data_IF_958663413924
#
_entry.id   IF_958663413924
#
_cell.length_a   1.000
_cell.length_b   1.000
_cell.length_c   1.000
_cell.angle_alpha   90.00
_cell.angle_beta   90.00
_cell.angle_gamma   90.00
#
_symmetry.space_group_name_H-M   'P 1'
#
loop_
_entity.id
_entity.type
_entity.pdbx_description
1 polymer ?
#
# COMPACT_ATOMS: atom_id res chain seq x y z
N UNK A 1 12.50 -45.43 27.78
CA UNK A 1 11.69 -45.80 26.93
C UNK A 1 11.49 -44.46 26.30
N UNK A 2 11.83 -44.67 24.83
CA UNK A 2 11.54 -44.59 23.40
C UNK A 2 9.80 -44.09 23.46
N UNK A 3 9.97 -43.06 22.34
CA UNK A 3 10.26 -42.75 21.26
C UNK A 3 9.96 -41.28 21.15
N UNK A 4 10.19 -39.99 20.85
CA UNK A 4 11.13 -39.91 19.75
C UNK A 4 10.34 -39.42 18.15
N UNK A 5 9.72 -38.96 17.52
CA UNK A 5 9.46 -37.95 16.19
C UNK A 5 9.22 -36.71 16.80
N UNK A 6 10.06 -35.56 16.70
CA UNK A 6 11.58 -35.37 15.61
C UNK A 6 10.76 -34.97 14.04
N UNK A 7 11.25 -33.66 13.23
CA UNK A 7 12.88 -33.57 12.93
C UNK A 7 12.20 -32.11 11.64
N UNK A 8 13.07 -31.46 11.17
CA UNK A 8 14.21 -31.24 11.59
C UNK A 8 15.01 -29.89 11.05
N UNK A 9 15.55 -28.86 12.00
CA UNK A 9 16.71 -27.87 11.37
C UNK A 9 17.61 -28.57 10.05
N UNK A 10 17.16 -27.76 8.51
CA UNK A 10 18.17 -27.92 7.79
C UNK A 10 18.52 -26.81 7.46
N UNK A 11 20.38 -26.45 7.91
CA UNK A 11 20.97 -25.25 7.76
C UNK A 11 22.17 -26.18 7.35
N UNK A 12 22.10 -26.27 5.61
CA UNK A 12 23.56 -26.67 5.17
C UNK A 12 23.30 -26.00 3.97
N UNK A 13 24.03 -25.08 3.88
CA UNK A 13 24.72 -24.37 2.67
C UNK A 13 24.71 -25.13 1.39
N UNK A 14 24.65 -23.83 0.12
CA UNK A 14 25.39 -24.78 -1.10
C UNK A 14 26.32 -23.17 -1.47
N UNK A 15 27.40 -23.40 -1.21
CA UNK A 15 28.62 -22.55 -1.85
C UNK A 15 28.84 -23.02 -3.25
N UNK A 16 28.13 -22.29 -4.18
CA UNK A 16 28.63 -22.24 -5.77
C UNK A 16 27.88 -21.82 -6.73
N UNK A 17 28.56 -20.86 -7.63
CA UNK A 17 27.96 -20.76 -9.06
C UNK A 17 26.88 -19.78 -9.12
N UNK A 18 27.97 -18.08 -9.61
CA UNK A 18 27.05 -17.57 -10.39
C UNK A 18 26.81 -18.04 -12.09
N UNK A 19 25.71 -17.86 -12.01
CA UNK A 19 25.34 -18.34 -13.64
C UNK A 19 24.10 -17.18 -13.44
N UNK A 20 24.48 -16.06 -14.27
CA UNK A 20 23.83 -15.67 -15.10
C UNK A 20 23.58 -16.18 -16.46
N UNK A 21 21.69 -16.47 -16.58
CA UNK A 21 21.77 -17.06 -17.86
C UNK A 21 20.59 -15.99 -18.23
N UNK A 22 20.96 -14.99 -19.13
CA UNK A 22 20.41 -14.61 -19.96
C UNK A 22 19.08 -14.96 -20.84
N UNK A 23 18.16 -14.44 -21.07
CA UNK A 23 16.89 -14.83 -21.49
C UNK A 23 15.76 -16.49 -21.97
N UNK A 24 14.70 -15.97 -21.05
CA UNK A 24 13.70 -16.38 -22.19
C UNK A 24 12.39 -16.04 -21.65
N UNK A 25 11.02 -15.71 -21.84
CA UNK A 25 9.82 -15.75 -21.05
C UNK A 25 9.22 -15.70 -20.05
N UNK A 26 8.52 -15.11 -19.22
CA UNK A 26 6.96 -15.63 -18.66
C UNK A 26 7.50 -16.21 -16.74
N UNK A 27 7.58 -15.64 -15.88
CA UNK A 27 7.72 -15.61 -14.51
C UNK A 27 6.90 -14.88 -14.00
N UNK A 28 6.25 -15.35 -13.78
CA UNK A 28 4.78 -14.91 -12.24
C UNK A 28 5.64 -14.31 -11.39
N UNK A 29 4.79 -12.99 -11.22
CA UNK A 29 5.53 -12.67 -9.59
C UNK A 29 4.81 -13.17 -8.37
N UNK A 30 6.66 -14.18 -8.36
CA UNK A 30 6.21 -14.62 -6.83
C UNK A 30 5.98 -13.57 -5.46
N UNK A 31 5.19 -14.29 -4.85
CA UNK A 31 4.46 -13.63 -4.01
C UNK A 31 5.67 -13.50 -2.67
N UNK A 32 6.82 -13.88 -3.01
CA UNK A 32 7.62 -13.46 -1.76
C UNK A 32 8.79 -12.20 -2.48
N UNK A 33 8.48 -11.19 -3.41
CA UNK A 33 9.05 -9.87 -4.04
C UNK A 33 8.64 -8.88 -3.25
N UNK A 34 7.49 -8.95 -2.16
CA UNK A 34 6.99 -7.82 -1.62
C UNK A 34 7.29 -7.59 0.08
N UNK A 35 7.85 -9.09 0.25
CA UNK A 35 7.83 -9.00 2.22
C UNK A 35 9.31 -8.22 2.17
N UNK A 36 10.27 -7.42 1.60
CA UNK A 36 11.30 -6.96 1.62
C UNK A 36 11.60 -5.72 1.23
N UNK A 37 10.47 -5.00 0.99
CA UNK A 37 10.49 -3.24 0.41
C UNK A 37 10.23 -2.46 1.35
N UNK A 38 10.44 -2.44 2.66
CA UNK A 38 10.13 -1.79 3.67
C UNK A 38 11.49 -1.53 4.00
N UNK A 39 12.46 -0.58 3.83
CA UNK A 39 13.43 -0.13 4.92
C UNK A 39 12.62 0.51 6.02
N UNK A 40 13.19 0.26 7.34
CA UNK A 40 12.29 0.39 8.41
C UNK A 40 11.86 1.59 8.51
N UNK A 41 12.43 3.22 7.75
CA UNK A 41 12.83 4.32 8.16
C UNK A 41 11.56 5.11 7.03
N UNK A 42 10.21 4.62 6.59
CA UNK A 42 9.17 5.45 5.68
C UNK A 42 8.75 5.47 6.65
N UNK A 43 7.75 6.57 6.94
CA UNK A 43 6.61 6.82 7.93
C UNK A 43 5.73 6.31 7.24
N UNK A 44 4.28 5.78 7.47
CA UNK A 44 3.22 5.38 7.54
C UNK A 44 2.19 5.89 7.88
N UNK A 45 0.99 6.75 7.23
CA UNK A 45 -0.16 7.20 8.21
C UNK A 45 -1.16 6.02 8.65
N UNK A 46 -2.18 6.26 9.27
CA UNK A 46 -3.05 5.55 9.92
C UNK A 46 -3.78 4.94 8.32
N UNK A 47 -4.42 4.42 8.60
CA UNK A 47 -5.29 3.38 7.00
C UNK A 47 -6.35 4.17 7.12
N UNK A 48 -7.18 4.57 5.88
CA UNK A 48 -8.64 5.04 5.85
C UNK A 48 -9.26 4.00 4.78
N UNK A 49 -10.57 3.79 5.72
CA UNK A 49 -11.36 2.70 4.95
C UNK A 49 -12.34 3.64 3.91
N UNK A 50 -12.62 2.68 2.62
CA UNK A 50 -13.56 3.31 1.58
C UNK A 50 -14.50 2.25 1.37
N UNK A 51 -16.09 2.91 0.82
CA UNK A 51 -16.15 1.95 -0.57
C UNK A 51 -15.70 2.46 -1.27
N UNK A 52 -15.76 1.86 -2.60
CA UNK A 52 -15.45 1.96 -4.25
C UNK A 52 -15.83 2.85 -4.83
N UNK A 53 -17.42 3.61 -4.27
CA UNK A 53 -17.82 4.46 -4.86
C UNK A 53 -17.57 6.02 -3.74
N UNK A 54 -17.13 5.58 -2.65
CA UNK A 54 -16.64 6.70 -1.50
C UNK A 54 -15.31 7.39 -2.24
N UNK A 55 -14.66 5.99 -2.88
CA UNK A 55 -12.99 6.75 -3.46
C UNK A 55 -13.19 8.23 -3.30
N UNK A 56 -13.61 8.78 -4.79
CA UNK A 56 -13.19 10.30 -4.87
C UNK A 56 -13.75 11.34 -3.18
N UNK A 57 -14.76 10.99 -2.25
CA UNK A 57 -14.99 11.30 -0.87
C UNK A 57 -13.30 11.32 -0.30
N UNK A 58 -13.22 10.05 -0.65
CA UNK A 58 -11.94 9.79 0.34
C UNK A 58 -10.61 10.61 0.06
N UNK A 59 -10.44 10.58 -0.82
CA UNK A 59 -9.36 11.49 -2.07
C UNK A 59 -9.36 13.12 -1.42
N UNK A 60 -10.98 13.32 -1.28
CA UNK A 60 -11.23 14.71 -0.88
C UNK A 60 -10.99 15.31 0.12
N UNK A 61 -11.43 13.89 1.00
CA UNK A 61 -10.63 14.45 2.64
C UNK A 61 -9.35 14.47 2.73
N UNK A 62 -8.52 13.41 2.50
CA UNK A 62 -6.77 13.32 2.40
C UNK A 62 -6.12 14.52 1.59
N UNK A 63 -6.88 15.41 0.53
CA UNK A 63 -6.36 16.65 -0.33
C UNK A 63 -6.20 17.81 0.78
N UNK A 64 -6.92 17.96 1.68
CA UNK A 64 -7.30 18.89 2.66
C UNK A 64 -6.24 19.25 2.87
N UNK A 65 -5.09 17.93 3.71
CA UNK A 65 -3.81 17.90 3.91
C UNK A 65 -2.53 19.37 3.09
N UNK A 66 -3.11 19.57 1.59
CA UNK A 66 -2.01 19.78 0.45
C UNK A 66 -2.72 21.24 0.01
N UNK A 67 -1.76 21.94 -0.10
CA UNK A 67 -1.92 22.95 -0.79
C UNK A 67 -2.88 23.11 -2.53
N UNK A 68 -2.24 22.10 -2.74
CA UNK A 68 -3.36 22.39 -4.18
C UNK A 68 -4.15 20.68 -3.98
N UNK A 69 -5.51 20.52 -4.18
CA UNK A 69 -6.05 19.08 -4.16
C UNK A 69 -5.70 18.34 -5.01
N UNK A 70 -5.46 17.14 -4.69
CA UNK A 70 -5.16 15.68 -5.27
C UNK A 70 -5.70 15.97 -7.19
N UNK A 71 -4.94 15.82 -7.80
CA UNK A 71 -5.96 15.89 -9.17
C UNK A 71 -7.30 15.14 -9.79
N UNK A 72 -8.11 15.62 -10.49
CA UNK A 72 -9.49 14.50 -10.87
C UNK A 72 -8.84 13.71 -11.05
N UNK A 73 -7.77 13.73 -11.81
CA UNK A 73 -7.29 12.56 -13.12
C UNK A 73 -6.75 11.28 -11.91
N UNK A 74 -5.65 12.15 -11.27
CA UNK A 74 -5.14 10.89 -10.12
C UNK A 74 -6.11 10.27 -9.16
N UNK A 75 -7.20 11.01 -9.21
CA UNK A 75 -8.32 10.38 -8.16
C UNK A 75 -8.98 9.26 -8.91
N UNK A 76 -8.90 9.66 -10.39
CA UNK A 76 -9.92 8.32 -11.21
C UNK A 76 -8.96 7.21 -11.92
N UNK A 77 -7.45 7.84 -11.86
CA UNK A 77 -6.51 6.54 -11.94
C UNK A 77 -7.07 5.40 -10.62
N UNK A 78 -6.84 6.38 -9.15
CA UNK A 78 -6.83 5.12 -7.97
C UNK A 78 -7.83 4.67 -8.01
N UNK A 79 -9.50 5.55 -8.14
CA UNK A 79 -10.82 4.73 -8.41
C UNK A 79 -10.50 3.49 -9.39
N UNK A 80 -9.99 3.45 -10.64
CA UNK A 80 -9.78 2.80 -11.37
C UNK A 80 -8.76 1.39 -11.06
N UNK A 81 -7.97 2.16 -10.67
CA UNK A 81 -7.11 0.65 -10.26
C UNK A 81 -7.91 -0.38 -9.41
N UNK A 82 -8.44 0.47 -7.91
CA UNK A 82 -8.95 -0.21 -7.11
C UNK A 82 -9.90 -1.13 -7.86
N UNK A 83 -10.92 -0.48 -8.44
CA UNK A 83 -11.64 -0.97 -9.20
C UNK A 83 -11.43 -2.43 -10.18
N UNK A 84 -9.91 -3.02 -10.01
CA UNK A 84 -9.55 -3.61 -10.99
C UNK A 84 -9.94 -5.65 -10.56
N UNK A 85 -10.94 -5.99 -10.70
CA UNK A 85 -11.13 -7.63 -10.03
C UNK A 85 -10.01 -8.43 -10.39
N UNK A 86 -8.85 -8.52 -10.83
CA UNK A 86 -7.70 -9.19 -10.70
C UNK A 86 -7.10 -8.76 -10.06
N UNK A 87 -6.94 -7.91 -9.01
CA UNK A 87 -6.45 -7.68 -8.07
C UNK A 87 -6.82 -8.28 -6.49
N UNK A 88 -5.47 -9.49 -6.31
CA UNK A 88 -5.86 -10.64 -5.36
C UNK A 88 -6.63 -9.38 -4.01
N UNK A 89 -7.30 -10.52 -3.35
CA UNK A 89 -8.26 -9.42 -2.23
C UNK A 89 -7.28 -9.92 -0.95
N UNK A 90 -7.32 -8.85 0.43
CA UNK A 90 -6.70 -9.12 1.56
C UNK A 90 -5.39 -9.33 1.05
N UNK A 91 -4.38 -8.36 0.22
CA UNK A 91 -3.17 -8.37 -0.09
C UNK A 91 -2.87 -6.96 -0.53
N UNK A 92 -1.45 -6.32 -0.02
CA UNK A 92 -1.52 -4.77 -0.13
C UNK A 92 -0.69 -4.79 -1.58
N UNK A 93 -1.63 -3.68 -2.23
CA UNK A 93 -0.83 -3.66 -3.83
C UNK A 93 -0.39 -2.16 -4.07
N UNK A 94 0.77 -1.89 -4.39
CA UNK A 94 0.80 -0.42 -5.06
C UNK A 94 0.49 0.04 -5.87
N UNK A 95 -0.79 1.68 -5.79
CA UNK A 95 -1.40 2.06 -6.90
C UNK A 95 -0.39 2.96 -7.43
N UNK A 96 0.39 3.63 -6.87
CA UNK A 96 1.37 4.45 -7.76
C UNK A 96 1.66 6.12 -6.76
N UNK A 97 2.66 6.86 -7.47
CA UNK A 97 2.96 7.94 -6.74
C UNK A 97 1.64 9.01 -7.19
N UNK A 98 1.65 10.00 -6.06
CA UNK A 98 0.94 11.62 -6.67
C UNK A 98 2.22 12.20 -6.09
N UNK A 99 2.03 13.45 -7.41
CA UNK A 99 3.05 14.61 -7.05
C UNK A 99 1.91 15.54 -6.51
N UNK A 100 2.38 15.60 -5.15
CA UNK A 100 1.37 16.76 -4.23
C UNK A 100 2.39 18.20 -3.75
N UNK A 101 1.49 19.25 -3.69
CA UNK A 101 2.81 20.48 -2.67
C UNK A 101 2.03 20.39 -1.47
N UNK A 102 3.19 20.35 -0.52
CA UNK A 102 2.61 20.40 1.11
C UNK A 102 3.93 21.26 1.94
N UNK A 103 3.52 22.41 2.84
CA UNK A 103 3.77 23.58 2.87
C UNK A 103 4.51 24.33 1.98
N UNK A 104 4.44 24.64 0.80
CA UNK A 104 4.76 25.05 -0.27
C UNK A 104 6.00 24.38 -0.77
N UNK A 105 6.11 23.11 -0.81
CA UNK A 105 7.38 22.18 -0.98
C UNK A 105 6.36 21.36 -1.73
N UNK A 106 7.00 20.86 -3.30
CA UNK A 106 6.84 19.82 -3.77
C UNK A 106 7.11 18.56 -3.36
N UNK A 107 6.23 17.60 -3.01
CA UNK A 107 6.78 16.17 -2.40
C UNK A 107 5.60 15.27 -3.15
N UNK A 108 6.07 14.14 -2.76
CA UNK A 108 5.51 12.45 -3.59
C UNK A 108 4.54 12.12 -2.31
N UNK A 109 3.61 12.23 -3.08
CA UNK A 109 2.40 10.84 -2.05
C UNK A 109 2.73 9.11 -2.60
N UNK A 110 2.74 8.12 -1.62
CA UNK A 110 3.02 6.70 -2.49
C UNK A 110 1.71 6.20 -2.03
N UNK A 111 0.81 5.38 -2.35
CA UNK A 111 -0.71 5.18 -2.46
C UNK A 111 -0.30 4.21 -2.34
N UNK A 112 -1.41 2.89 -1.61
CA UNK A 112 -1.00 1.67 -1.49
C UNK A 112 -2.57 1.22 -1.26
N UNK A 113 -3.23 -0.02 -1.91
CA UNK A 113 -4.74 -0.23 -0.99
C UNK A 113 -4.75 -1.89 -0.80
N UNK A 114 -5.42 -2.54 -0.03
CA UNK A 114 -5.99 -3.83 0.08
C UNK A 114 -7.26 -3.44 -0.48
N UNK A 115 -7.61 -4.68 -0.81
CA UNK A 115 -9.02 -5.19 -1.30
C UNK A 115 -9.93 -6.26 -1.19
N UNK A 116 -11.46 -5.92 -0.41
CA UNK A 116 -12.10 -6.75 -0.12
C UNK A 116 -13.30 -6.91 -0.82
N UNK A 117 -13.81 -8.26 -1.30
CA UNK A 117 -14.77 -8.33 -1.65
C UNK A 117 -16.06 -9.25 -1.55
N UNK A 118 -16.05 -9.38 -0.46
CA UNK A 118 -17.21 -10.23 0.10
C UNK A 118 -19.18 -9.72 0.07
N UNK A 119 -19.52 -8.26 0.22
CA UNK A 119 -20.53 -8.24 0.13
C UNK A 119 -20.50 -6.51 -0.43
N UNK A 120 -19.42 -6.33 -1.27
CA UNK A 120 -19.15 -5.34 -1.38
C UNK A 120 -17.96 -4.84 -2.11
N UNK A 121 -17.46 -3.71 -2.78
CA UNK A 121 -16.05 -3.91 -2.68
C UNK A 121 -15.48 -2.59 -1.39
N UNK A 122 -15.22 -3.04 -0.46
CA UNK A 122 -13.94 -2.39 0.36
C UNK A 122 -12.75 -1.99 0.19
N UNK A 123 -12.24 -1.37 0.57
CA UNK A 123 -11.24 -0.88 0.06
C UNK A 123 -9.95 -0.17 1.67
N UNK A 124 -8.95 -0.66 1.84
CA UNK A 124 -8.29 0.09 3.17
C UNK A 124 -7.06 0.89 2.15
N UNK A 125 -6.58 1.93 1.91
CA UNK A 125 -5.60 2.79 1.64
C UNK A 125 -4.67 3.10 2.66
N UNK A 126 -3.41 2.93 2.35
CA UNK A 126 -2.14 3.72 2.95
C UNK A 126 -1.49 4.53 2.31
N UNK A 127 -0.81 5.08 3.36
CA UNK A 127 -0.73 6.22 2.86
C UNK A 127 1.07 6.67 3.31
N UNK A 128 2.18 6.57 2.37
CA UNK A 128 3.78 7.03 3.16
C UNK A 128 4.08 7.92 2.38
N UNK A 129 5.61 8.59 2.56
CA UNK A 129 6.18 9.47 1.97
C UNK A 129 6.82 10.70 2.67
N UNK A 130 7.01 12.04 2.49
CA UNK A 130 7.80 12.76 3.67
C UNK A 130 7.17 12.53 4.86
N UNK A 131 7.50 12.46 6.03
CA UNK A 131 7.64 12.35 7.60
C UNK A 131 6.52 13.20 7.97
N UNK A 132 6.37 14.84 7.45
CA UNK A 132 5.48 15.36 8.37
C UNK A 132 4.68 15.76 7.51
N UNK A 133 4.33 15.34 6.04
CA UNK A 133 3.08 15.09 5.48
C UNK A 133 2.50 14.09 5.82
N UNK A 134 3.06 12.50 6.11
CA UNK A 134 2.33 11.78 6.96
C UNK A 134 2.07 12.05 8.04
N UNK A 135 2.27 12.50 8.79
CA UNK A 135 1.68 13.01 9.66
C UNK A 135 0.87 13.73 10.23
N UNK A 136 0.57 14.98 9.12
CA UNK A 136 -0.36 15.56 8.83
C UNK A 136 -1.64 15.03 8.10
N UNK A 137 -1.64 13.79 7.30
CA UNK A 137 -2.59 13.17 6.84
C UNK A 137 -2.86 11.60 7.98
N UNK A 138 -2.31 11.66 8.78
CA UNK A 138 -2.36 10.62 10.03
C UNK A 138 -3.42 11.57 11.48
N UNK A 139 -2.81 12.86 11.16
CA UNK A 139 -3.69 13.70 12.18
C UNK A 139 -5.11 13.96 11.52
N UNK A 140 -5.02 14.25 10.15
CA UNK A 140 -6.60 14.44 9.29
C UNK A 140 -7.43 13.41 9.15
N UNK A 141 -6.92 12.11 9.55
CA UNK A 141 -7.74 10.87 8.80
C UNK A 141 -8.12 10.45 10.71
N UNK A 142 -7.47 10.74 11.45
CA UNK A 142 -8.01 10.24 12.75
C UNK A 142 -9.16 11.78 13.42
N UNK A 143 -8.97 12.83 12.72
CA UNK A 143 -9.91 13.90 13.06
C UNK A 143 -11.53 13.81 12.25
N UNK A 144 -10.93 12.69 11.33
CA UNK A 144 -12.06 12.53 10.67
C UNK A 144 -13.33 11.53 11.19
N UNK A 145 -12.27 10.40 11.77
CA UNK A 145 -13.02 9.42 12.57
C UNK A 145 -13.70 9.71 14.20
N UNK A 146 -12.83 11.07 14.50
CA UNK A 146 -13.54 11.40 15.74
C UNK A 146 -14.80 12.47 15.28
N UNK A 147 -15.17 13.42 14.37
CA UNK A 147 -16.10 13.96 13.66
C UNK A 147 -16.94 12.93 13.56
N UNK A 148 -17.07 11.97 13.05
CA UNK A 148 -17.60 10.49 12.78
C UNK A 148 -18.19 10.01 14.21
N UNK A 149 -17.50 10.03 15.15
CA UNK A 149 -17.95 9.58 16.68
C UNK A 149 -17.59 8.20 16.57
N UNK A 150 -16.47 7.92 15.95
CA UNK A 150 -15.82 6.30 15.97
C UNK A 150 -14.67 6.59 16.40
#
# INVERSE_FOLDING_TARGET
MKHLFGFLLFLVTLAGGVAITAGTFGEEPSADAYEDVYEDDIPLATSIDAELEDVPETFKLISEVFDEPISAEDVERMHLLVSNPDLDEATVHPLGELEVTYDGQPTTLIVEAEVYREDGTYIVFYFSGDEEMVFAIDDRITAYYEELGI
#
